data_IF_254456018401
#
_entry.id   IF_254456018401
#
_cell.length_a   1.000
_cell.length_b   1.000
_cell.length_c   1.000
_cell.angle_alpha   90.00
_cell.angle_beta   90.00
_cell.angle_gamma   90.00
#
_symmetry.space_group_name_H-M   'P 1'
#
loop_
_entity.id
_entity.type
_entity.pdbx_description
1 polymer ?
#
# COMPACT_ATOMS: atom_id res chain seq x y z
N UNK A 1 -6.33 -40.69 2.39
CA UNK A 1 -5.44 -41.78 3.60
C UNK A 1 -6.48 -42.95 3.57
N UNK A 2 -8.07 -43.35 3.53
CA UNK A 2 -8.20 -44.76 4.05
C UNK A 2 -6.54 -45.77 2.61
N UNK A 3 -6.26 -45.27 1.98
CA UNK A 3 -5.09 -46.32 1.39
C UNK A 3 -4.07 -46.83 2.08
N UNK A 4 -3.63 -46.27 3.51
CA UNK A 4 -2.85 -46.38 4.53
C UNK A 4 -2.77 -47.44 5.18
N UNK A 5 -4.66 -48.24 5.18
CA UNK A 5 -4.79 -48.90 6.13
C UNK A 5 -5.09 -50.23 5.78
N UNK A 6 -4.29 -50.52 4.89
CA UNK A 6 -4.71 -51.98 4.08
C UNK A 6 -3.20 -53.06 4.92
N UNK A 7 -4.07 -54.39 5.09
CA UNK A 7 -2.97 -55.26 6.08
C UNK A 7 -1.93 -55.46 5.77
N UNK A 8 -1.29 -55.48 4.59
CA UNK A 8 -0.14 -55.05 4.09
C UNK A 8 1.26 -54.23 4.31
N UNK A 9 0.56 -52.99 4.88
CA UNK A 9 1.26 -51.89 5.45
C UNK A 9 0.91 -50.58 4.13
N UNK A 10 1.76 -49.75 4.43
CA UNK A 10 1.64 -48.34 3.17
C UNK A 10 2.42 -49.18 2.01
N UNK A 11 2.24 -49.07 0.84
CA UNK A 11 2.79 -49.10 -0.30
C UNK A 11 3.84 -47.79 -0.61
N UNK A 12 4.75 -48.15 -0.60
CA UNK A 12 5.87 -47.24 -0.20
C UNK A 12 6.29 -46.10 -1.43
N UNK A 13 5.42 -46.15 -2.74
CA UNK A 13 5.03 -45.71 -4.04
C UNK A 13 4.17 -44.21 -3.75
N UNK A 14 3.34 -44.92 -3.27
CA UNK A 14 1.57 -44.35 -2.67
C UNK A 14 2.30 -43.26 -1.72
N UNK A 15 2.43 -43.57 -0.51
CA UNK A 15 3.23 -42.35 0.31
C UNK A 15 3.88 -41.79 -0.01
N UNK A 16 5.18 -42.26 -1.01
CA UNK A 16 6.21 -41.43 -1.54
C UNK A 16 5.96 -40.35 -2.42
N UNK A 17 4.16 -40.48 -3.19
CA UNK A 17 3.29 -39.84 -4.31
C UNK A 17 3.05 -38.82 -3.20
N UNK A 18 2.03 -38.92 -1.92
CA UNK A 18 1.36 -37.84 -1.51
C UNK A 18 2.48 -37.22 -0.63
N UNK A 19 3.57 -37.50 -0.09
CA UNK A 19 4.60 -36.58 0.23
C UNK A 19 5.10 -35.74 -0.84
N UNK A 20 5.09 -35.82 -1.73
CA UNK A 20 5.36 -35.15 -2.86
C UNK A 20 4.88 -34.20 -3.09
N UNK A 21 3.26 -34.94 -3.89
CA UNK A 21 2.24 -33.64 -3.99
C UNK A 21 1.78 -32.63 -2.50
N UNK A 22 2.05 -33.16 -1.44
CA UNK A 22 2.02 -32.24 -0.11
C UNK A 22 3.25 -31.24 -0.66
N UNK A 23 4.60 -31.65 -0.47
CA UNK A 23 5.67 -30.71 -0.66
C UNK A 23 5.39 -29.29 -1.99
N UNK A 24 4.84 -29.86 -2.59
CA UNK A 24 4.53 -28.89 -3.98
C UNK A 24 3.27 -27.70 -3.76
N UNK A 25 2.57 -28.58 -2.74
CA UNK A 25 1.04 -27.69 -2.36
C UNK A 25 1.60 -26.57 -1.40
N UNK A 26 2.96 -27.12 -0.51
CA UNK A 26 3.29 -26.21 0.65
C UNK A 26 4.60 -25.01 -0.03
N UNK A 27 5.12 -25.74 -1.58
CA UNK A 27 5.61 -24.89 -1.93
C UNK A 27 4.83 -23.73 -2.82
N UNK A 28 3.71 -23.96 -3.32
CA UNK A 28 2.82 -23.24 -4.08
C UNK A 28 2.16 -22.04 -3.14
N UNK A 29 1.63 -22.52 -2.01
CA UNK A 29 1.48 -21.75 -0.70
C UNK A 29 2.07 -20.99 -0.76
N UNK A 30 3.74 -21.39 -0.18
CA UNK A 30 5.11 -20.20 0.10
C UNK A 30 5.05 -19.20 -0.66
N UNK A 31 4.80 -19.54 -2.12
CA UNK A 31 4.99 -18.83 -3.37
C UNK A 31 4.21 -17.39 -3.79
N UNK A 32 3.14 -18.35 -3.09
CA UNK A 32 1.71 -17.29 -3.27
C UNK A 32 1.95 -15.67 -1.82
N UNK A 33 1.97 -16.67 -1.29
CA UNK A 33 2.16 -15.90 -0.14
C UNK A 33 3.30 -14.41 -0.30
N UNK A 34 4.45 -14.90 -0.59
CA UNK A 34 5.14 -14.17 -0.78
C UNK A 34 5.35 -12.69 -1.88
N UNK A 35 4.26 -13.30 -2.56
CA UNK A 35 3.77 -12.67 -4.43
C UNK A 35 2.97 -11.54 -3.25
N UNK A 36 1.74 -11.74 -2.45
CA UNK A 36 1.23 -11.14 -1.64
C UNK A 36 1.60 -10.20 -0.69
N UNK A 37 2.41 -10.78 -0.05
CA UNK A 37 3.71 -9.35 0.74
C UNK A 37 4.19 -8.57 -0.13
N UNK A 38 4.95 -8.97 -0.90
CA UNK A 38 5.15 -8.24 -2.16
C UNK A 38 4.30 -7.11 -2.55
N UNK A 39 3.37 -7.81 -3.06
CA UNK A 39 2.48 -6.59 -3.59
C UNK A 39 1.96 -5.35 -2.25
N UNK A 40 1.41 -6.29 -1.41
CA UNK A 40 1.19 -5.17 -0.59
C UNK A 40 2.20 -4.79 0.48
N UNK A 41 3.78 -4.83 0.00
CA UNK A 41 4.47 -3.97 0.74
C UNK A 41 4.87 -2.87 -0.90
N UNK A 42 5.16 -2.95 -2.04
CA UNK A 42 4.77 -2.69 -3.15
C UNK A 42 3.79 -1.58 -3.40
N UNK A 43 2.54 -1.93 -3.17
CA UNK A 43 1.31 -1.19 -2.68
C UNK A 43 1.68 0.05 -1.84
N UNK A 44 2.05 1.03 -2.48
CA UNK A 44 1.80 2.11 -1.88
C UNK A 44 1.15 3.16 -1.84
N UNK A 45 -0.06 3.09 -1.24
CA UNK A 45 -0.96 4.30 -0.87
C UNK A 45 -0.76 5.17 -0.90
N UNK A 46 0.30 5.79 -0.41
CA UNK A 46 0.58 7.34 0.22
C UNK A 46 1.57 7.91 -1.26
N UNK A 47 2.30 6.65 -1.80
CA UNK A 47 2.84 7.12 -3.31
C UNK A 47 2.30 7.50 -4.41
N UNK A 48 1.13 7.22 -4.51
CA UNK A 48 0.18 7.34 -5.41
C UNK A 48 -1.17 8.62 -5.14
N UNK A 49 -0.51 8.91 -3.34
CA UNK A 49 -2.33 9.69 -3.54
C UNK A 49 -1.43 11.31 -3.62
N UNK A 50 -2.16 11.86 -4.56
CA UNK A 50 -2.44 13.15 -4.52
C UNK A 50 -2.66 14.02 -2.99
N UNK A 51 -2.64 13.09 -1.87
CA UNK A 51 -3.31 13.63 -0.61
C UNK A 51 -2.42 15.16 -0.44
N UNK A 52 -1.24 14.76 -0.76
CA UNK A 52 0.21 15.94 -0.25
C UNK A 52 0.00 17.34 -1.03
N UNK A 53 -0.24 16.82 -2.72
CA UNK A 53 -0.65 17.93 -3.33
C UNK A 53 -1.72 18.83 -3.31
N UNK A 54 -2.64 18.14 -2.64
CA UNK A 54 -4.16 18.90 -2.53
C UNK A 54 -4.26 18.90 -0.99
N UNK A 55 -3.67 18.86 -0.24
CA UNK A 55 -3.29 19.83 1.06
C UNK A 55 -2.16 20.66 0.71
N UNK A 56 -1.63 20.96 -0.13
CA UNK A 56 -0.39 21.96 -0.53
C UNK A 56 -1.03 22.86 -1.46
N UNK A 57 -2.43 22.33 -1.97
CA UNK A 57 -2.98 23.60 -3.16
C UNK A 57 -4.34 23.89 -1.95
N UNK A 58 -4.81 23.53 -1.01
CA UNK A 58 -5.77 23.84 -0.26
C UNK A 58 -5.47 25.72 0.61
N UNK A 59 -6.31 26.24 0.41
CA UNK A 59 -6.22 27.43 0.99
C UNK A 59 -6.08 27.65 2.23
N UNK A 60 -5.45 27.59 3.11
CA UNK A 60 -5.43 27.31 4.52
C UNK A 60 -5.80 28.99 5.49
N UNK A 61 -6.47 29.19 6.91
CA UNK A 61 -6.31 30.39 7.11
C UNK A 61 -5.17 31.28 7.31
N UNK A 62 -4.12 30.63 7.25
CA UNK A 62 -2.34 31.61 6.77
C UNK A 62 -2.48 31.92 5.69
N UNK A 63 -2.45 31.25 4.56
CA UNK A 63 -2.61 31.37 2.93
C UNK A 63 -3.80 33.07 2.84
N UNK A 64 -4.70 32.97 3.71
CA UNK A 64 -5.87 33.55 3.56
C UNK A 64 -5.15 35.58 4.07
N UNK A 65 -4.65 35.15 5.25
CA UNK A 65 -4.23 35.66 6.45
C UNK A 65 -2.94 36.62 5.90
N UNK A 66 -1.91 36.11 4.82
CA UNK A 66 -1.02 36.49 4.17
C UNK A 66 -1.32 37.47 3.02
N UNK A 67 -2.52 36.96 2.23
CA UNK A 67 -2.88 37.37 1.82
C UNK A 67 -4.00 38.54 1.96
N UNK A 68 -4.18 38.66 2.80
CA UNK A 68 -4.95 39.93 3.42
C UNK A 68 -3.95 40.88 3.70
N UNK A 69 -2.76 40.29 4.54
CA UNK A 69 -1.83 41.50 4.85
C UNK A 69 -0.99 41.91 3.91
N UNK A 70 -0.78 41.23 2.32
CA UNK A 70 -0.53 41.89 1.54
C UNK A 70 -1.80 43.20 0.38
N UNK A 71 -3.09 42.54 0.92
CA UNK A 71 -3.90 44.07 0.41
C UNK A 71 -4.19 45.10 0.73
N UNK A 72 -4.14 45.06 2.39
CA UNK A 72 -3.56 45.95 3.32
C UNK A 72 -2.35 46.97 3.18
N UNK A 73 -1.59 45.99 2.97
CA UNK A 73 -0.31 46.96 2.40
C UNK A 73 -0.07 47.58 1.09
N UNK A 74 -0.74 47.09 0.05
CA UNK A 74 -0.82 47.79 -0.68
C UNK A 74 -2.12 48.80 -0.64
N UNK A 75 -3.23 48.78 -0.43
CA UNK A 75 -4.30 49.57 -0.02
C UNK A 75 -3.23 51.45 0.46
N UNK A 76 -2.47 50.85 1.97
CA UNK A 76 -1.45 51.95 2.39
C UNK A 76 -0.93 52.38 1.80
N UNK A 77 -0.01 51.63 0.41
CA UNK A 77 0.65 52.28 -0.17
C UNK A 77 -0.31 53.29 -1.30
N UNK A 78 -1.24 52.95 -1.97
CA UNK A 78 -1.74 53.18 -2.63
C UNK A 78 -2.67 55.12 -1.95
N UNK A 79 -2.86 54.44 -1.16
CA UNK A 79 -3.24 56.23 -0.14
C UNK A 79 -2.30 57.14 -0.33
N UNK A 80 -1.15 56.58 -0.06
CA UNK A 80 0.47 57.15 0.47
C UNK A 80 0.31 58.03 -0.89
N UNK A 81 0.31 57.57 -1.98
CA UNK A 81 0.95 57.49 -3.71
C UNK A 81 -0.54 58.32 -4.07
N UNK A 82 -1.66 58.68 -3.22
CA UNK A 82 -2.62 59.41 -3.96
C UNK A 82 -2.89 60.86 -2.92
N UNK A 83 -2.04 61.26 -1.74
CA UNK A 83 -1.82 61.52 -1.04
C UNK A 83 -0.95 63.11 -1.36
#
# INVERSE_FOLDING_TARGET
MEELGNSQGPRADTVAAHCREFMLAIKEIQTTLREEIKSACEYRPFEKCDYSARIANEICCKKVEYVLEKLDAMQKNVEQCTS
#
